data_IF_144951068940
#
_entry.id   IF_144951068940
#
_cell.length_a   1.000
_cell.length_b   1.000
_cell.length_c   1.000
_cell.angle_alpha   90.00
_cell.angle_beta   90.00
_cell.angle_gamma   90.00
#
_symmetry.space_group_name_H-M   'P 1'
#
loop_
_entity.id
_entity.type
_entity.pdbx_description
1 polymer ?
#
# COMPACT_ATOMS: atom_id res chain seq x y z
N UNK A 1 -19.81 5.44 1.99
CA UNK A 1 -19.71 5.37 3.46
C UNK A 1 -19.05 6.38 3.99
N UNK A 2 -19.72 7.15 5.15
CA UNK A 2 -19.40 8.16 5.64
C UNK A 2 -18.73 8.33 7.48
N UNK A 3 -19.71 7.26 7.74
CA UNK A 3 -19.58 6.80 9.51
C UNK A 3 -18.31 5.64 10.01
N UNK A 4 -18.38 5.96 11.27
CA UNK A 4 -16.95 5.12 11.66
C UNK A 4 -17.62 3.99 11.28
N UNK A 5 -18.80 3.18 12.36
CA UNK A 5 -19.76 1.76 12.21
C UNK A 5 -19.90 1.09 11.24
N UNK A 6 -20.50 1.91 9.99
CA UNK A 6 -20.27 1.64 8.63
C UNK A 6 -19.27 0.80 8.38
N UNK A 7 -17.73 1.98 8.67
CA UNK A 7 -17.12 2.21 7.88
C UNK A 7 -15.77 0.52 8.38
N UNK A 8 -16.67 0.27 9.71
CA UNK A 8 -16.07 -0.83 10.47
C UNK A 8 -16.75 -2.54 9.85
N UNK A 9 -18.10 -2.21 9.54
CA UNK A 9 -18.80 -3.15 9.02
C UNK A 9 -18.59 -3.80 7.86
N UNK A 10 -18.45 -2.60 7.01
CA UNK A 10 -17.92 -3.14 5.63
C UNK A 10 -16.49 -3.61 5.85
N UNK A 11 -15.67 -3.02 6.47
CA UNK A 11 -13.99 -3.73 6.13
C UNK A 11 -13.86 -4.70 7.12
N UNK A 12 -15.12 -5.80 7.93
CA UNK A 12 -14.93 -6.74 8.68
C UNK A 12 -15.81 -7.78 7.86
N UNK A 13 -16.41 -7.65 6.60
CA UNK A 13 -17.52 -8.52 5.88
C UNK A 13 -17.11 -8.99 4.29
N UNK A 14 -16.15 -9.54 4.57
CA UNK A 14 -15.30 -9.47 3.29
C UNK A 14 -15.67 -10.72 2.23
N UNK A 15 -16.85 -11.43 2.71
CA UNK A 15 -17.75 -12.51 2.61
C UNK A 15 -19.18 -11.44 1.36
N UNK A 16 -19.54 -10.49 1.91
CA UNK A 16 -20.40 -9.29 1.19
C UNK A 16 -19.43 -8.27 0.15
N UNK A 17 -17.99 -7.84 0.82
CA UNK A 17 -17.27 -6.72 0.31
C UNK A 17 -15.96 -7.50 -0.10
N UNK A 18 -15.33 -7.88 -1.45
CA UNK A 18 -14.85 -7.83 -2.38
C UNK A 18 -13.45 -6.88 -2.17
N UNK A 19 -11.95 -7.12 -1.57
CA UNK A 19 -10.98 -5.71 -2.02
C UNK A 19 -10.51 -5.80 -3.40
N UNK A 20 -11.34 -6.95 -4.26
CA UNK A 20 -10.67 -6.40 -5.79
C UNK A 20 -10.18 -5.23 -6.13
N UNK A 21 -10.66 -4.12 -5.91
CA UNK A 21 -10.34 -2.61 -6.22
C UNK A 21 -9.70 -1.99 -5.19
N UNK A 22 -9.27 -2.87 -3.98
CA UNK A 22 -9.13 -1.86 -2.90
C UNK A 22 -7.73 -0.59 -3.06
N UNK A 23 -6.89 -1.19 -3.98
CA UNK A 23 -5.77 -0.19 -4.29
C UNK A 23 -6.01 0.79 -5.19
N UNK A 24 -6.77 0.61 -6.00
CA UNK A 24 -6.89 1.70 -7.50
C UNK A 24 -8.27 2.69 -7.55
N UNK A 25 -9.24 1.75 -6.40
CA UNK A 25 -10.19 2.50 -6.22
C UNK A 25 -11.20 2.01 -7.16
N UNK A 26 -12.50 3.01 -7.45
CA UNK A 26 -13.53 2.77 -8.53
C UNK A 26 -13.48 3.66 -9.66
N UNK A 27 -12.28 4.33 -9.76
CA UNK A 27 -11.92 5.63 -10.89
C UNK A 27 -11.63 4.41 -11.75
N UNK A 28 -10.22 3.59 -12.34
CA UNK A 28 -10.58 2.60 -13.09
C UNK A 28 -11.63 2.08 -13.69
N UNK A 29 -12.67 2.02 -13.28
CA UNK A 29 -13.98 1.01 -13.66
C UNK A 29 -13.07 -0.60 -13.55
N UNK A 30 -14.28 -0.97 -13.77
CA UNK A 30 -14.20 -2.60 -14.07
C UNK A 30 -14.32 -2.98 -15.51
N UNK A 31 -13.34 -4.23 -15.63
CA UNK A 31 -12.57 -4.53 -17.08
C UNK A 31 -14.15 -4.96 -17.99
N UNK A 32 -15.44 -5.30 -17.30
CA UNK A 32 -16.47 -5.09 -17.85
C UNK A 32 -17.46 -4.64 -17.04
N UNK A 33 -18.95 -3.70 -17.86
CA UNK A 33 -19.48 -3.30 -17.19
C UNK A 33 -20.63 -3.87 -15.94
N UNK A 34 -20.33 -3.16 -14.88
CA UNK A 34 -20.98 -3.93 -13.46
C UNK A 34 -22.41 -3.11 -13.32
N UNK A 35 -22.72 -2.01 -14.05
CA UNK A 35 -24.02 -1.30 -13.78
C UNK A 35 -24.63 -2.14 -14.19
N UNK A 36 -25.97 -2.05 -12.98
CA UNK A 36 -27.24 -3.06 -13.80
C UNK A 36 -26.99 -4.67 -13.57
N UNK A 37 -25.80 -5.43 -12.78
CA UNK A 37 -25.58 -6.44 -12.47
C UNK A 37 -26.88 -6.68 -11.48
N UNK A 38 -26.37 -8.13 -11.15
CA UNK A 38 -27.37 -8.92 -10.02
C UNK A 38 -26.55 -8.43 -8.67
N UNK A 39 -27.26 -8.12 -7.68
CA UNK A 39 -27.13 -8.14 -6.49
C UNK A 39 -25.21 -8.72 -5.81
N UNK A 40 -25.18 -9.93 -6.36
CA UNK A 40 -24.50 -10.35 -6.08
C UNK A 40 -22.97 -10.76 -7.87
N UNK A 41 -22.13 -10.39 -7.59
CA UNK A 41 -21.24 -9.75 -8.73
C UNK A 41 -19.91 -11.33 -8.43
N UNK A 42 -19.84 -12.09 -8.02
CA UNK A 42 -18.54 -13.10 -6.95
C UNK A 42 -18.18 -13.03 -8.66
N UNK A 43 -18.74 -13.96 -9.28
CA UNK A 43 -18.97 -14.71 -10.33
C UNK A 43 -18.26 -13.96 -11.56
N UNK A 44 -18.44 -12.58 -11.74
CA UNK A 44 -17.95 -11.82 -12.94
C UNK A 44 -16.37 -10.98 -11.49
N UNK A 45 -16.64 -10.99 -10.73
CA UNK A 45 -15.26 -10.63 -9.54
C UNK A 45 -14.19 -12.04 -10.40
N UNK A 46 -13.91 -13.10 -10.12
CA UNK A 46 -13.65 -14.52 -9.96
C UNK A 46 -12.64 -14.08 -11.40
N UNK A 47 -13.83 -14.25 -12.50
CA UNK A 47 -13.55 -14.28 -14.04
C UNK A 47 -12.36 -13.14 -13.90
N UNK A 48 -12.73 -11.79 -13.92
CA UNK A 48 -11.63 -11.31 -14.39
C UNK A 48 -10.64 -10.22 -13.25
N UNK A 49 -11.08 -11.09 -12.36
CA UNK A 49 -9.84 -10.64 -10.84
C UNK A 49 -8.13 -10.66 -11.52
N UNK A 50 -7.75 -11.10 -12.22
CA UNK A 50 -6.29 -11.30 -12.81
C UNK A 50 -6.04 -10.07 -13.38
N UNK A 51 -7.29 -9.41 -14.53
CA UNK A 51 -6.89 -8.22 -15.53
C UNK A 51 -7.09 -7.04 -14.77
N UNK A 52 -7.75 -7.20 -12.95
CA UNK A 52 -7.37 -6.31 -12.15
C UNK A 52 -5.87 -5.65 -11.94
N UNK A 53 -5.53 -4.17 -11.57
CA UNK A 53 -4.34 -3.42 -11.63
C UNK A 53 -3.75 -4.27 -10.43
N UNK A 54 -2.90 -4.68 -9.60
CA UNK A 54 -2.00 -5.64 -8.31
C UNK A 54 -3.05 -6.14 -7.85
N UNK A 55 -3.71 -7.58 -8.76
CA UNK A 55 -4.47 -8.94 -8.71
C UNK A 55 -3.43 -9.59 -8.12
N UNK A 56 -2.10 -9.47 -7.89
CA UNK A 56 -1.26 -10.46 -6.87
C UNK A 56 -1.04 -9.71 -5.60
N UNK A 57 -1.10 -8.79 -5.37
CA UNK A 57 -1.06 -8.47 -4.35
C UNK A 57 -1.79 -8.70 -3.13
N UNK A 58 -1.60 -8.74 -1.54
CA UNK A 58 -2.49 -9.56 -0.90
C UNK A 58 -3.12 -8.62 -0.29
N UNK A 59 -3.38 -6.61 -0.70
CA UNK A 59 -4.13 -6.36 -0.14
C UNK A 59 -5.54 -5.65 -1.06
N UNK A 60 -5.44 -7.09 -2.16
CA UNK A 60 -6.49 -7.00 -3.21
C UNK A 60 -7.07 -8.43 -3.43
N UNK A 61 -6.64 -9.00 -2.71
CA UNK A 61 -6.95 -10.81 -1.94
C UNK A 61 -8.52 -10.72 -1.01
N UNK A 62 -8.83 -11.59 -1.49
CA UNK A 62 -10.11 -12.06 -0.41
C UNK A 62 -10.05 -13.69 -0.01
N UNK A 63 -10.10 -14.12 0.71
CA UNK A 63 -10.30 -14.71 1.76
C UNK A 63 -10.80 -16.23 0.45
N UNK A 64 -10.16 -17.29 0.78
CA UNK A 64 -8.85 -17.98 1.60
C UNK A 64 -7.83 -17.56 1.32
N UNK A 65 -7.34 -16.86 -0.01
CA UNK A 65 -5.99 -16.76 -0.72
C UNK A 65 -5.31 -15.80 0.21
N UNK A 66 -6.36 -14.75 0.58
CA UNK A 66 -5.40 -13.31 1.29
C UNK A 66 -5.53 -13.76 3.13
N UNK A 67 -5.57 -15.02 3.61
CA UNK A 67 -5.63 -15.55 4.81
C UNK A 67 -4.42 -16.31 4.96
N UNK A 68 -3.99 -17.08 3.77
CA UNK A 68 -2.87 -17.70 3.81
C UNK A 68 -1.85 -17.15 3.52
N UNK A 69 -1.84 -16.01 2.17
CA UNK A 69 -0.52 -14.98 2.07
C UNK A 69 -0.24 -14.19 2.94
N UNK A 70 -1.22 -13.73 3.99
CA UNK A 70 -1.41 -12.85 5.25
C UNK A 70 -0.78 -14.06 6.52
N UNK A 71 -1.10 -15.19 6.39
CA UNK A 71 -0.25 -16.07 7.64
C UNK A 71 1.09 -16.51 7.09
N UNK A 72 1.81 -16.42 5.66
CA UNK A 72 2.76 -16.38 5.49
C UNK A 72 3.57 -14.87 6.01
N UNK A 73 3.24 -13.92 5.80
CA UNK A 73 4.02 -12.12 5.61
C UNK A 73 3.63 -12.07 7.67
N UNK A 74 3.02 -13.10 8.43
CA UNK A 74 2.98 -12.13 9.55
C UNK A 74 3.51 -13.03 10.77
N UNK A 75 4.81 -14.02 9.87
CA UNK A 75 5.79 -14.34 10.46
C UNK A 75 7.08 -13.30 10.47
N UNK A 76 7.05 -12.22 9.61
CA UNK A 76 7.91 -11.04 9.43
C UNK A 76 7.76 -10.09 10.41
N UNK A 77 6.84 -9.70 10.22
CA UNK A 77 6.00 -8.45 11.20
C UNK A 77 6.03 -8.87 12.63
N UNK A 78 6.79 -9.44 13.45
CA UNK A 78 6.37 -9.74 14.92
C UNK A 78 6.44 -8.37 15.91
N UNK A 79 5.98 -8.73 17.34
CA UNK A 79 6.12 -7.29 17.87
C UNK A 79 7.30 -7.20 18.48
N UNK A 80 8.10 -8.47 18.25
CA UNK A 80 9.80 -8.31 18.73
C UNK A 80 10.87 -7.37 17.72
N UNK A 81 10.02 -7.59 16.37
CA UNK A 81 10.38 -6.76 15.12
C UNK A 81 10.16 -5.36 15.61
N UNK A 82 8.72 -5.27 15.12
CA UNK A 82 8.41 -3.98 15.86
C UNK A 82 9.23 -3.30 16.84
N UNK A 83 9.46 -3.51 17.79
CA UNK A 83 9.97 -2.77 19.15
C UNK A 83 11.57 -2.64 18.54
N UNK A 84 12.04 -3.74 18.43
CA UNK A 84 13.82 -3.60 17.57
C UNK A 84 13.71 -2.39 16.49
N UNK A 85 12.81 -2.37 16.10
CA UNK A 85 12.29 -1.43 14.97
C UNK A 85 12.07 -0.11 15.30
N UNK A 86 11.43 0.08 16.72
CA UNK A 86 11.10 1.35 17.18
C UNK A 86 12.40 1.84 17.94
N UNK A 87 13.58 1.18 18.04
CA UNK A 87 14.48 2.16 18.45
C UNK A 87 15.71 2.59 17.57
N UNK A 88 15.67 1.77 16.46
CA UNK A 88 16.46 2.26 15.07
C UNK A 88 15.62 3.70 14.29
N UNK A 89 14.45 3.56 14.19
CA UNK A 89 13.43 4.74 13.91
C UNK A 89 13.54 5.68 14.87
N UNK A 90 14.08 5.69 16.26
CA UNK A 90 14.31 7.06 17.04
C UNK A 90 15.19 7.75 16.42
N UNK A 91 16.95 6.62 16.11
CA UNK A 91 17.93 7.11 16.18
C UNK A 91 18.13 7.87 14.43
N UNK A 92 16.95 7.08 13.34
CA UNK A 92 16.97 7.90 12.06
C UNK A 92 16.38 9.19 12.27
N UNK A 93 15.18 9.33 12.47
CA UNK A 93 14.55 10.41 13.23
C UNK A 93 15.38 11.62 13.46
N UNK A 94 15.91 11.31 14.08
CA UNK A 94 17.49 12.36 14.62
C UNK A 94 18.39 12.58 13.66
N UNK A 95 18.65 11.75 12.56
CA UNK A 95 19.71 11.99 11.30
C UNK A 95 19.06 12.59 10.66
N UNK A 96 17.48 12.44 10.33
CA UNK A 96 16.93 13.19 9.18
C UNK A 96 16.75 14.24 9.54
N UNK A 97 16.21 14.48 10.75
CA UNK A 97 15.97 15.70 11.40
C UNK A 97 16.74 16.64 11.76
N UNK A 98 18.28 16.52 11.90
CA UNK A 98 19.37 17.68 12.20
C UNK A 98 19.74 18.38 10.87
N UNK A 99 19.53 18.09 9.32
CA UNK A 99 19.36 18.74 8.50
C UNK A 99 18.39 19.67 8.34
N UNK A 100 17.20 19.27 8.68
CA UNK A 100 16.29 20.16 8.41
C UNK A 100 16.31 20.77 9.33
N UNK A 101 16.58 20.93 10.67
CA UNK A 101 16.78 21.96 11.85
C UNK A 101 17.46 22.85 11.52
N UNK A 102 18.54 22.76 10.61
CA UNK A 102 19.58 23.62 10.01
C UNK A 102 19.39 24.59 8.99
N UNK A 103 18.63 24.02 7.84
CA UNK A 103 17.82 24.93 7.05
C UNK A 103 16.27 25.10 6.81
N UNK A 104 15.50 24.74 7.75
CA UNK A 104 14.31 24.76 7.19
C UNK A 104 13.54 24.04 6.39
N UNK A 105 12.22 25.03 5.60
CA UNK A 105 11.87 25.00 4.07
C UNK A 105 10.61 23.80 4.61
N UNK A 106 10.35 22.96 3.13
CA UNK A 106 9.36 21.90 3.10
C UNK A 106 9.12 20.75 4.16
N UNK A 107 8.78 20.70 5.44
CA UNK A 107 8.76 19.35 6.04
C UNK A 107 8.66 18.47 5.26
N UNK A 108 7.73 18.05 4.20
CA UNK A 108 7.50 16.77 3.44
C UNK A 108 9.10 16.36 2.49
N UNK A 109 9.36 17.49 2.19
CA UNK A 109 10.39 17.31 1.27
C UNK A 109 11.91 17.00 1.92
N UNK A 110 12.37 17.92 2.95
CA UNK A 110 12.96 17.69 3.89
C UNK A 110 13.30 16.95 5.31
N UNK A 111 12.15 16.63 5.33
CA UNK A 111 11.82 15.42 6.29
C UNK A 111 11.29 13.96 6.44
N UNK A 112 9.54 14.26 5.97
CA UNK A 112 8.96 13.27 6.04
C UNK A 112 9.20 12.60 5.17
N UNK A 113 9.31 12.75 3.67
CA UNK A 113 9.87 11.51 2.58
C UNK A 113 11.16 11.01 2.99
N UNK A 114 12.46 11.39 2.95
CA UNK A 114 13.40 10.91 3.41
C UNK A 114 13.37 10.12 4.21
N UNK A 115 13.10 10.15 5.48
CA UNK A 115 12.95 9.59 6.76
C UNK A 115 11.60 8.15 6.54
N UNK A 116 10.69 8.43 6.25
CA UNK A 116 9.98 7.51 5.84
C UNK A 116 10.68 6.20 4.97
N UNK A 117 11.14 6.83 4.04
CA UNK A 117 11.81 5.55 2.84
C UNK A 117 13.03 5.13 3.46
N UNK A 118 13.70 5.62 4.07
CA UNK A 118 14.79 4.94 4.86
C UNK A 118 14.45 3.91 5.85
N UNK A 119 12.64 3.96 6.58
CA UNK A 119 12.44 3.04 7.22
C UNK A 119 12.26 1.78 6.49
N UNK A 120 11.55 2.37 5.40
CA UNK A 120 10.92 1.28 4.29
C UNK A 120 12.15 0.09 3.94
N UNK A 121 13.13 1.06 3.69
CA UNK A 121 14.17 0.39 3.08
C UNK A 121 14.87 -0.91 4.56
N UNK A 122 14.69 0.03 5.35
CA UNK A 122 15.54 -1.04 6.24
C UNK A 122 14.60 -2.59 6.61
N UNK A 123 13.64 -1.87 6.87
CA UNK A 123 12.20 -3.29 7.32
C UNK A 123 12.39 -3.92 6.03
N UNK A 124 12.31 -4.00 4.76
CA UNK A 124 13.05 -4.22 3.89
C UNK A 124 14.54 -5.21 3.73
N UNK A 125 15.38 -4.89 4.56
CA UNK A 125 17.16 -5.57 4.79
C UNK A 125 17.96 -4.70 3.67
N UNK A 126 17.26 -3.37 3.64
CA UNK A 126 18.30 -2.70 2.49
C UNK A 126 19.93 -2.50 2.96
N UNK A 127 20.86 -2.53 2.65
CA UNK A 127 22.18 -2.22 3.07
C UNK A 127 22.20 -0.74 2.82
N UNK A 128 22.77 -0.08 3.69
CA UNK A 128 23.09 1.23 3.91
C UNK A 128 23.65 2.30 2.59
N UNK A 129 24.74 1.40 1.68
CA UNK A 129 24.96 1.83 0.57
C UNK A 129 24.30 1.77 -0.34
N UNK A 130 22.94 0.87 -0.59
CA UNK A 130 21.73 1.20 -1.10
C UNK A 130 20.45 1.73 -1.10
N UNK A 131 21.08 2.50 -0.13
CA UNK A 131 19.44 3.20 0.26
C UNK A 131 19.37 4.39 -0.40
N UNK A 132 20.38 5.12 -1.29
CA UNK A 132 20.17 6.42 -2.06
C UNK A 132 19.94 5.95 -3.16
N UNK A 133 20.40 4.77 -4.13
CA UNK A 133 19.89 4.18 -4.90
C UNK A 133 18.30 3.65 -5.12
N UNK A 134 17.75 2.78 -3.85
CA UNK A 134 16.71 2.20 -3.38
C UNK A 134 15.73 3.41 -3.37
N UNK A 135 16.11 4.25 -2.73
CA UNK A 135 15.35 5.67 -2.42
C UNK A 135 15.21 6.72 -3.93
N UNK A 136 15.93 6.79 -4.92
CA UNK A 136 15.55 7.49 -6.01
C UNK A 136 14.75 6.17 -7.15
N UNK A 137 14.59 4.92 -6.88
CA UNK A 137 13.80 3.96 -7.48
C UNK A 137 12.51 4.53 -6.77
N UNK A 138 12.31 4.64 -5.44
CA UNK A 138 10.78 4.68 -4.85
C UNK A 138 10.36 6.22 -5.16
N UNK A 139 10.70 7.23 -5.77
CA UNK A 139 10.11 8.29 -5.80
C UNK A 139 9.03 8.23 -6.92
N UNK A 140 8.12 7.92 -6.42
CA UNK A 140 6.84 8.12 -7.47
C UNK A 140 6.60 9.05 -8.12
N UNK A 141 7.05 10.45 -8.06
CA UNK A 141 6.83 11.26 -8.90
C UNK A 141 6.81 11.28 -10.22
N UNK A 142 7.12 10.00 -10.88
CA UNK A 142 6.52 9.31 -11.97
C UNK A 142 4.95 8.62 -12.39
N UNK A 143 4.18 8.91 -11.25
CA UNK A 143 2.88 8.16 -11.70
C UNK A 143 2.37 7.26 -10.40
N UNK A 144 1.54 8.24 -9.51
CA UNK A 144 1.16 7.23 -8.23
C UNK A 144 -0.30 6.58 -8.66
N UNK A 145 -0.56 5.36 -8.13
CA UNK A 145 -1.46 5.16 -8.10
C UNK A 145 -2.59 5.87 -7.40
N UNK A 146 -3.69 5.99 -8.34
CA UNK A 146 -5.26 7.25 -8.14
C UNK A 146 -4.89 8.29 -8.75
N UNK A 147 -3.58 8.57 -9.91
CA UNK A 147 -3.51 9.39 -10.78
C UNK A 147 -4.85 9.63 -12.06
N UNK A 148 -5.43 10.24 -11.47
CA UNK A 148 -6.81 10.69 -12.82
C UNK A 148 -6.23 11.14 -14.45
N UNK A 149 -4.96 10.79 -14.80
CA UNK A 149 -4.71 11.12 -16.27
C UNK A 149 -4.75 9.51 -16.87
N UNK A 150 -5.82 10.03 -17.81
CA UNK A 150 -6.08 8.66 -18.65
C UNK A 150 -5.15 7.34 -19.74
N UNK A 151 -3.86 7.46 -19.02
CA UNK A 151 -2.71 6.22 -19.35
C UNK A 151 -3.29 5.28 -18.21
N UNK A 152 -3.42 3.79 -19.12
CA UNK A 152 -3.88 2.72 -18.49
C UNK A 152 -2.96 2.14 -17.75
N UNK A 153 -3.01 1.58 -16.28
CA UNK A 153 -2.57 1.39 -15.11
C UNK A 153 -2.29 -0.04 -15.38
N UNK A 154 -1.04 -0.52 -16.69
CA UNK A 154 -0.13 -1.57 -16.48
C UNK A 154 0.72 -1.32 -15.15
N UNK A 155 0.87 -2.57 -13.81
CA UNK A 155 1.29 -2.80 -12.86
C UNK A 155 2.65 -3.66 -13.97
N UNK A 156 4.14 -3.64 -13.57
CA UNK A 156 5.20 -4.43 -14.32
C UNK A 156 5.34 -5.83 -13.50
#
# INVERSE_FOLDING_TARGET
MTGYDEAVAVFGDADTFSSCTAVTGPFPGFPVPIEGAADDVTDIIEEYREQLPFSDQVTVMDPPKHTEHRALLMGLITPKRLKENEDFMWAHADRYLEPYLATGGDFIKGFGAPFTLAVIADLLGVPEEDRPEFAEHMDHSKGGVGNTNEKSLGHS
#
